data_IF_427884639257
#
_entry.id   IF_427884639257
#
_cell.length_a   1.000
_cell.length_b   1.000
_cell.length_c   1.000
_cell.angle_alpha   90.00
_cell.angle_beta   90.00
_cell.angle_gamma   90.00
#
_symmetry.space_group_name_H-M   'P 1'
#
loop_
_entity.id
_entity.type
_entity.pdbx_description
1 polymer ?
#
# COMPACT_ATOMS: atom_id res chain seq x y z
N UNK A 1 -45.29 20.98 32.61
CA UNK A 1 -43.96 20.45 32.29
C UNK A 1 -43.45 20.67 30.80
N UNK A 2 -42.64 21.18 30.64
CA UNK A 2 -41.89 21.34 29.21
C UNK A 2 -40.68 20.50 29.87
N UNK A 3 -40.40 19.48 28.86
CA UNK A 3 -39.03 18.58 28.40
C UNK A 3 -38.13 19.09 27.59
N UNK A 4 -37.35 19.92 28.39
CA UNK A 4 -36.00 20.41 27.48
C UNK A 4 -35.16 19.53 27.31
N UNK A 5 -35.26 19.15 26.05
CA UNK A 5 -34.42 18.46 24.96
C UNK A 5 -33.03 19.16 25.56
N UNK A 6 -31.88 17.91 25.81
CA UNK A 6 -30.57 18.42 26.20
C UNK A 6 -29.68 17.83 24.77
N UNK A 7 -29.59 19.18 23.99
CA UNK A 7 -28.61 18.43 22.99
C UNK A 7 -27.32 18.33 23.28
N UNK A 8 -26.88 17.48 23.47
CA UNK A 8 -25.40 16.86 23.37
C UNK A 8 -25.03 16.69 21.89
N UNK A 9 -24.47 17.86 21.45
CA UNK A 9 -22.87 17.46 20.61
C UNK A 9 -22.17 16.94 20.99
N UNK A 10 -21.74 16.01 21.16
CA UNK A 10 -20.30 15.35 21.00
C UNK A 10 -19.83 15.77 19.60
N UNK A 11 -19.25 16.48 19.37
CA UNK A 11 -18.01 16.96 18.36
C UNK A 11 -17.03 16.12 18.50
N UNK A 12 -16.75 15.20 18.44
CA UNK A 12 -15.51 14.34 18.48
C UNK A 12 -14.32 15.57 17.74
N UNK A 13 -13.75 16.46 18.13
CA UNK A 13 -12.45 17.07 17.85
C UNK A 13 -11.72 16.09 17.51
N UNK A 14 -11.54 16.26 15.73
CA UNK A 14 -9.95 15.23 15.09
C UNK A 14 -8.95 16.36 15.75
N UNK A 15 -8.36 15.57 16.51
CA UNK A 15 -6.90 16.58 17.29
C UNK A 15 -5.70 16.29 15.93
N UNK A 16 -5.57 17.45 15.55
CA UNK A 16 -4.82 17.38 14.42
C UNK A 16 -3.11 17.38 15.26
N UNK A 17 -2.24 16.83 14.79
CA UNK A 17 -1.17 16.18 15.27
C UNK A 17 -0.57 16.75 13.79
N UNK A 18 0.51 16.92 14.04
CA UNK A 18 1.94 17.57 13.33
C UNK A 18 3.06 16.35 13.17
N UNK A 19 3.56 16.51 11.95
CA UNK A 19 4.72 15.44 11.58
C UNK A 19 6.05 16.34 11.23
N UNK A 20 6.87 16.38 11.61
CA UNK A 20 8.01 17.02 11.34
C UNK A 20 9.21 16.33 10.34
N UNK A 21 9.21 16.62 8.97
CA UNK A 21 10.25 15.64 8.10
C UNK A 21 11.36 16.21 7.77
N UNK A 22 12.56 15.63 7.98
CA UNK A 22 13.71 16.48 6.96
C UNK A 22 14.26 16.03 6.01
N UNK A 23 14.21 16.54 4.73
CA UNK A 23 14.62 16.16 3.52
C UNK A 23 16.45 16.64 3.74
N UNK A 24 16.77 15.85 2.39
CA UNK A 24 18.17 16.51 1.88
C UNK A 24 17.26 17.22 0.76
N UNK A 25 18.30 18.17 -0.21
CA UNK A 25 18.37 18.97 -1.39
C UNK A 25 17.63 18.45 -2.11
N UNK A 26 17.99 17.06 -2.98
CA UNK A 26 17.67 17.02 -4.08
C UNK A 26 16.18 15.94 -4.22
N UNK A 27 15.95 15.49 -2.71
CA UNK A 27 14.49 14.90 -2.23
C UNK A 27 13.39 16.14 -2.41
N UNK A 28 14.03 17.44 -1.43
CA UNK A 28 13.05 18.09 -1.42
C UNK A 28 12.90 18.89 -2.62
N UNK A 29 13.58 19.09 -3.86
CA UNK A 29 13.64 19.47 -5.55
C UNK A 29 12.63 18.62 -5.87
N UNK A 30 13.01 17.46 -6.00
CA UNK A 30 11.86 16.17 -6.33
C UNK A 30 10.29 16.58 -6.44
N UNK A 31 10.16 16.38 -4.98
CA UNK A 31 9.16 17.00 -4.13
C UNK A 31 8.48 17.91 -4.42
N UNK A 32 8.99 19.06 -4.69
CA UNK A 32 8.61 20.17 -4.79
C UNK A 32 7.84 20.10 -6.25
N UNK A 33 8.98 19.71 -7.45
CA UNK A 33 8.81 19.54 -8.73
C UNK A 33 7.60 18.82 -8.96
N UNK A 34 7.26 17.74 -8.18
CA UNK A 34 6.01 16.60 -8.58
C UNK A 34 4.64 17.45 -7.84
N UNK A 35 4.63 17.94 -6.56
CA UNK A 35 3.87 18.83 -6.18
C UNK A 35 3.04 20.05 -7.29
N UNK A 36 4.17 20.68 -7.79
CA UNK A 36 4.00 21.96 -9.11
C UNK A 36 2.94 21.01 -10.04
N UNK A 37 3.75 19.84 -10.46
CA UNK A 37 2.95 19.62 -11.48
C UNK A 37 1.51 18.89 -11.48
N UNK A 38 1.25 18.78 -9.99
CA UNK A 38 -0.26 18.36 -9.22
C UNK A 38 -0.82 19.87 -8.99
N UNK A 39 -0.34 20.89 -8.94
CA UNK A 39 -1.09 22.01 -8.35
C UNK A 39 -1.09 22.10 -7.23
N UNK A 40 -0.34 21.57 -6.57
CA UNK A 40 -0.34 21.59 -4.84
C UNK A 40 0.69 21.80 -3.85
N UNK A 41 0.46 22.21 -2.98
CA UNK A 41 1.26 22.57 -1.92
C UNK A 41 2.21 20.75 -1.49
N UNK A 42 3.80 21.09 -1.26
CA UNK A 42 4.46 20.11 -0.99
C UNK A 42 4.05 19.13 -0.17
N UNK A 43 3.36 20.10 1.02
CA UNK A 43 3.06 19.11 2.40
C UNK A 43 2.12 18.21 2.09
N UNK A 44 1.59 18.63 1.31
CA UNK A 44 -0.08 18.19 0.94
C UNK A 44 0.12 16.79 -0.16
N UNK A 45 1.68 17.11 -1.11
CA UNK A 45 1.59 16.01 -1.93
C UNK A 45 2.03 14.75 -1.06
N UNK A 46 2.94 15.72 0.24
CA UNK A 46 3.78 13.64 0.74
C UNK A 46 2.43 13.83 1.65
N UNK A 47 1.79 14.19 2.30
CA UNK A 47 0.38 13.80 2.88
C UNK A 47 -0.07 12.72 1.71
N UNK A 48 -0.77 12.93 0.77
CA UNK A 48 -1.32 12.20 0.17
C UNK A 48 -0.67 10.94 -0.62
N UNK A 49 0.65 11.05 -0.74
CA UNK A 49 1.31 10.11 -1.64
C UNK A 49 1.63 9.26 -0.44
N UNK A 50 2.12 9.82 0.89
CA UNK A 50 2.23 9.55 2.14
C UNK A 50 1.29 8.32 2.86
N UNK A 51 0.41 8.34 3.04
CA UNK A 51 -0.87 7.92 3.50
C UNK A 51 -0.95 7.21 2.63
N UNK A 52 -1.40 7.71 1.39
CA UNK A 52 -1.82 6.20 -0.04
C UNK A 52 -0.83 4.96 0.37
N UNK A 53 0.35 5.65 0.06
CA UNK A 53 1.43 4.77 0.29
C UNK A 53 1.24 3.51 1.76
N UNK A 54 1.28 4.47 2.52
CA UNK A 54 1.33 3.83 4.00
C UNK A 54 -0.32 2.46 4.09
N UNK A 55 -1.58 3.12 3.75
CA UNK A 55 -2.44 2.15 3.99
C UNK A 55 -2.46 0.79 3.00
N UNK A 56 -1.92 1.01 1.68
CA UNK A 56 -1.57 -0.17 1.21
C UNK A 56 -0.78 -0.98 1.76
N UNK A 57 0.06 -0.83 2.12
CA UNK A 57 1.08 -1.49 3.17
C UNK A 57 0.53 -1.70 4.47
N UNK A 58 -0.33 -1.15 4.88
CA UNK A 58 -1.18 -1.58 5.85
C UNK A 58 -1.92 -2.58 5.78
N UNK A 59 -2.75 -2.62 4.79
CA UNK A 59 -3.73 -3.37 4.02
C UNK A 59 -3.49 -4.69 3.52
N UNK A 60 -2.61 -4.71 2.86
CA UNK A 60 -1.31 -5.74 2.35
C UNK A 60 -1.04 -6.95 3.68
N UNK A 61 -0.47 -6.06 4.29
CA UNK A 61 0.26 -7.29 5.69
C UNK A 61 -1.10 -7.78 6.12
N UNK A 62 -2.08 -6.81 6.38
CA UNK A 62 -3.61 -7.14 7.00
C UNK A 62 -4.38 -8.67 6.04
N UNK A 63 -4.46 -8.29 5.13
CA UNK A 63 -5.03 -9.37 4.47
C UNK A 63 -3.95 -10.50 3.60
N UNK A 64 -2.89 -10.85 4.44
CA UNK A 64 -1.83 -11.18 3.44
C UNK A 64 -1.26 -11.56 2.15
N UNK A 65 -1.97 -10.36 1.75
CA UNK A 65 -2.07 -9.80 0.51
C UNK A 65 -0.72 -9.65 -0.30
N UNK A 66 -0.24 -10.68 -1.81
CA UNK A 66 0.84 -10.58 -2.08
C UNK A 66 0.96 -9.30 -2.85
N UNK A 67 1.51 -7.83 -2.55
CA UNK A 67 1.56 -6.62 -3.39
C UNK A 67 2.16 -7.18 -4.95
N UNK A 68 1.88 -6.76 -5.90
CA UNK A 68 3.03 -7.41 -7.43
C UNK A 68 2.74 -5.93 -7.99
N UNK A 69 4.16 -5.91 -8.67
CA UNK A 69 4.03 -4.62 -9.45
C UNK A 69 3.50 -5.00 -10.40
N UNK A 70 2.98 -4.05 -11.77
CA UNK A 70 2.59 -4.25 -12.78
C UNK A 70 2.93 -4.99 -13.76
N UNK A 71 4.81 -5.39 -13.85
CA UNK A 71 5.50 -6.30 -14.84
C UNK A 71 5.44 -7.74 -13.81
N UNK A 72 5.25 -7.67 -12.99
CA UNK A 72 4.75 -9.25 -12.44
C UNK A 72 3.60 -9.71 -12.23
N UNK A 73 2.65 -8.56 -12.38
CA UNK A 73 1.40 -9.07 -12.25
C UNK A 73 0.96 -9.63 -13.95
N UNK A 74 1.42 -9.03 -14.48
CA UNK A 74 1.40 -10.11 -15.73
C UNK A 74 2.25 -11.25 -16.12
N UNK A 75 3.47 -11.17 -15.37
CA UNK A 75 4.37 -12.35 -15.28
C UNK A 75 3.40 -13.67 -14.51
N UNK A 76 2.52 -13.57 -13.60
CA UNK A 76 2.25 -14.02 -12.78
C UNK A 76 0.98 -14.79 -13.21
N UNK A 77 0.19 -13.67 -14.16
CA UNK A 77 -1.47 -13.81 -15.18
C UNK A 77 -0.69 -15.03 -16.16
N UNK A 78 0.38 -14.70 -16.92
CA UNK A 78 1.17 -15.18 -17.83
C UNK A 78 1.35 -16.67 -17.13
N UNK A 79 1.42 -17.32 -16.23
CA UNK A 79 2.19 -18.23 -15.83
C UNK A 79 0.69 -18.98 -15.03
N UNK A 80 -0.44 -18.56 -15.35
CA UNK A 80 -1.41 -18.70 -14.62
C UNK A 80 -1.99 -19.70 -15.69
N UNK A 81 -2.14 -18.55 -17.09
CA UNK A 81 -2.41 -18.99 -18.34
C UNK A 81 -2.08 -19.95 -19.04
N UNK A 82 -0.52 -19.76 -19.06
CA UNK A 82 0.30 -20.83 -19.39
C UNK A 82 1.27 -21.53 -18.51
N UNK A 83 0.69 -22.58 -17.99
CA UNK A 83 1.62 -23.11 -16.77
C UNK A 83 3.03 -23.85 -17.67
N UNK A 84 4.17 -23.30 -17.28
CA UNK A 84 5.27 -23.79 -17.10
C UNK A 84 5.61 -25.57 -17.22
N UNK A 85 6.36 -26.42 -17.83
CA UNK A 85 6.14 -27.70 -17.14
C UNK A 85 7.19 -27.80 -16.52
N UNK A 86 7.01 -28.28 -15.23
CA UNK A 86 7.94 -28.59 -14.27
C UNK A 86 9.28 -29.20 -14.78
N UNK A 87 10.56 -28.54 -14.23
CA UNK A 87 11.54 -29.03 -14.52
C UNK A 87 11.48 -30.14 -13.99
N UNK A 88 12.94 -30.92 -14.41
CA UNK A 88 13.35 -32.54 -13.89
C UNK A 88 13.77 -32.83 -12.40
N UNK A 89 14.16 -31.53 -12.00
CA UNK A 89 14.31 -31.15 -10.26
C UNK A 89 13.09 -31.12 -9.57
N UNK A 90 12.06 -30.24 -10.33
CA UNK A 90 10.93 -29.83 -9.77
C UNK A 90 9.81 -31.34 -9.53
N UNK A 91 10.25 -31.88 -10.61
CA UNK A 91 9.46 -33.70 -10.30
C UNK A 91 10.41 -34.50 -9.72
N UNK A 92 11.46 -34.12 -9.64
CA UNK A 92 11.64 -35.03 -8.52
C UNK A 92 11.25 -35.62 -7.25
N UNK A 93 11.63 -33.97 -6.53
CA UNK A 93 11.39 -33.04 -5.41
C UNK A 93 9.76 -33.56 -5.07
N UNK A 94 8.97 -33.63 -6.14
CA UNK A 94 7.65 -33.98 -5.73
C UNK A 94 7.24 -35.48 -5.61
N UNK A 95 8.51 -36.26 -6.51
CA UNK A 95 8.13 -37.67 -6.08
C UNK A 95 8.60 -37.90 -4.72
N UNK A 96 9.97 -37.18 -3.66
CA UNK A 96 10.18 -37.20 -2.54
C UNK A 96 8.62 -37.27 -2.20
N UNK A 97 7.90 -35.87 -2.06
CA UNK A 97 7.84 -35.09 -1.42
C UNK A 97 5.71 -36.06 -1.03
N UNK A 98 5.88 -36.90 -1.87
CA UNK A 98 4.50 -37.99 -2.24
C UNK A 98 5.03 -39.52 -1.92
N UNK A 99 6.64 -39.34 -0.98
CA UNK A 99 6.77 -40.50 -0.80
C UNK A 99 7.06 -41.69 -1.56
N UNK A 100 7.02 -41.59 -3.20
CA UNK A 100 7.07 -42.44 -4.54
C UNK A 100 8.69 -41.90 -4.47
N UNK A 101 9.78 -43.16 -3.97
CA UNK A 101 11.40 -42.97 -3.95
C UNK A 101 11.89 -43.80 -5.23
#
# INVERSE_FOLDING_TARGET
MSIKRSANKAGRATKTTSLVIRFDQESRSCLARAAELRQISVSEYVRTVAVAQARCEVEGTVESAIVLTPEEQLAFWSALNRPPKLSPAQKRLGKLMRGET
#
